data_IF_394239188375
#
_entry.id   IF_394239188375
#
_cell.length_a   1.000
_cell.length_b   1.000
_cell.length_c   1.000
_cell.angle_alpha   90.00
_cell.angle_beta   90.00
_cell.angle_gamma   90.00
#
_symmetry.space_group_name_H-M   'P 1'
#
loop_
_entity.id
_entity.type
_entity.pdbx_description
1 polymer ?
#
# COMPACT_ATOMS: atom_id res chain seq x y z
N UNK A 1 -5.74 0.57 17.32
CA UNK A 1 -5.51 0.07 16.28
C UNK A 1 -4.44 -0.73 16.87
N UNK A 2 -3.95 -2.22 17.08
CA UNK A 2 -2.70 -3.15 17.35
C UNK A 2 -1.55 -2.97 16.70
N UNK A 3 -0.32 -3.58 16.79
CA UNK A 3 1.01 -3.14 16.18
C UNK A 3 1.73 -4.19 16.38
N UNK A 4 2.35 -5.11 15.39
CA UNK A 4 3.46 -5.65 14.99
C UNK A 4 4.86 -5.14 14.58
N UNK A 5 5.70 -5.08 15.57
CA UNK A 5 6.74 -4.49 15.52
C UNK A 5 7.92 -5.28 15.03
N UNK A 6 8.41 -4.96 13.57
CA UNK A 6 9.50 -5.52 13.19
C UNK A 6 10.85 -4.45 13.33
N UNK A 7 11.99 -4.95 14.14
CA UNK A 7 13.04 -3.89 14.35
C UNK A 7 14.56 -4.19 13.68
N UNK A 8 14.95 -3.39 13.07
CA UNK A 8 15.94 -3.65 12.37
C UNK A 8 16.49 -4.89 11.57
N UNK A 9 15.59 -5.38 11.20
CA UNK A 9 16.12 -6.08 9.96
C UNK A 9 17.18 -6.07 9.31
N UNK A 10 18.53 -7.01 9.35
CA UNK A 10 19.50 -6.02 8.30
C UNK A 10 19.60 -7.28 7.52
N UNK A 11 19.99 -6.64 6.43
CA UNK A 11 19.97 -7.00 5.05
C UNK A 11 20.70 -6.57 4.23
N UNK A 12 21.16 -7.07 3.27
CA UNK A 12 22.66 -6.38 2.51
C UNK A 12 22.29 -6.70 1.49
N UNK A 13 22.36 -5.35 0.63
CA UNK A 13 21.86 -5.10 -0.31
C UNK A 13 22.62 -3.98 -1.15
N UNK A 14 22.50 -3.92 -2.70
CA UNK A 14 23.24 -3.41 -4.01
C UNK A 14 22.74 -1.68 -4.10
N UNK A 15 22.12 -0.86 -2.82
CA UNK A 15 21.59 0.56 -3.32
C UNK A 15 22.53 1.60 -3.05
N UNK A 16 21.96 2.42 -3.85
CA UNK A 16 23.36 3.77 -3.44
C UNK A 16 23.49 4.43 -4.81
N UNK A 17 23.79 5.68 -4.91
CA UNK A 17 24.15 6.51 -6.02
C UNK A 17 25.48 6.03 -6.69
N UNK A 18 26.51 5.74 -5.58
CA UNK A 18 27.35 5.37 -6.31
C UNK A 18 28.09 4.07 -6.99
N UNK A 19 28.42 3.75 -7.81
CA UNK A 19 28.78 2.81 -8.58
C UNK A 19 29.61 1.73 -7.01
N UNK A 20 30.51 2.21 -6.76
CA UNK A 20 30.80 1.19 -5.37
C UNK A 20 30.08 0.82 -4.61
N UNK A 21 28.75 1.59 -3.99
CA UNK A 21 28.01 0.77 -2.86
C UNK A 21 26.80 0.13 -4.18
N UNK A 22 26.94 0.15 -5.55
CA UNK A 22 25.83 -1.28 -6.08
C UNK A 22 27.14 -1.78 -6.72
N UNK A 23 28.23 -1.94 -6.93
CA UNK A 23 29.36 -3.09 -6.85
C UNK A 23 29.78 -3.90 -5.60
N UNK A 24 29.89 -3.41 -4.57
CA UNK A 24 30.31 -3.86 -3.03
C UNK A 24 29.30 -4.39 -2.03
N UNK A 25 27.69 -3.33 -2.79
CA UNK A 25 26.85 -3.50 -1.63
C UNK A 25 27.23 -2.98 0.38
N UNK A 26 25.85 -3.00 0.27
CA UNK A 26 26.42 -2.75 1.93
C UNK A 26 25.43 -2.87 2.80
N UNK A 27 25.08 -3.16 4.42
CA UNK A 27 24.17 -3.25 4.81
C UNK A 27 23.76 -2.24 4.97
N UNK A 28 21.90 -2.57 4.97
CA UNK A 28 20.96 -2.01 5.49
C UNK A 28 20.32 -2.28 6.35
N UNK A 29 19.54 -1.40 7.53
CA UNK A 29 18.14 -2.17 8.42
C UNK A 29 17.51 -1.44 8.05
N UNK A 30 15.68 -2.31 7.96
CA UNK A 30 14.96 -1.97 8.00
C UNK A 30 14.08 -2.46 9.22
N UNK A 31 13.11 -1.50 9.52
CA UNK A 31 12.13 -1.72 10.77
C UNK A 31 10.87 -1.27 10.11
N UNK A 32 9.80 -2.19 10.72
CA UNK A 32 8.77 -2.21 9.81
C UNK A 32 7.24 -2.28 10.96
N UNK A 33 6.62 -1.22 11.34
CA UNK A 33 5.23 -1.18 12.19
C UNK A 33 3.68 -1.39 11.28
N UNK A 34 3.60 -2.65 11.52
CA UNK A 34 2.18 -2.80 11.31
C UNK A 34 0.94 -2.63 11.94
N UNK A 35 0.56 -2.12 11.27
CA UNK A 35 -0.94 -1.32 12.28
C UNK A 35 -2.19 -2.34 11.46
N UNK A 36 -2.39 -3.09 12.45
CA UNK A 36 -3.87 -4.22 12.19
C UNK A 36 -4.55 -4.37 13.64
N UNK A 37 -5.83 -5.28 13.44
CA UNK A 37 -6.60 -5.61 14.45
C UNK A 37 -6.09 -6.86 14.94
N UNK A 38 -5.23 -7.41 15.85
CA UNK A 38 -5.15 -8.23 16.20
C UNK A 38 -5.74 -8.97 17.37
N UNK A 39 -7.18 -8.53 17.87
CA UNK A 39 -8.32 -9.20 18.75
C UNK A 39 -8.59 -10.11 18.51
N UNK A 40 -9.12 -10.84 17.19
CA UNK A 40 -9.38 -12.03 17.08
C UNK A 40 -8.41 -13.02 17.03
N UNK A 41 -7.44 -12.83 16.89
CA UNK A 41 -5.62 -13.76 16.35
C UNK A 41 -5.82 -14.11 17.80
N UNK A 42 -5.67 -12.92 18.83
CA UNK A 42 -5.76 -12.98 20.09
C UNK A 42 -6.39 -13.74 21.28
N UNK A 43 -7.52 -14.13 20.75
CA UNK A 43 -8.52 -14.89 21.23
C UNK A 43 -8.63 -16.07 20.50
N UNK A 44 -8.62 -16.27 19.31
CA UNK A 44 -8.47 -17.95 18.88
C UNK A 44 -7.15 -18.57 18.37
N UNK A 45 -6.35 -18.18 18.78
CA UNK A 45 -5.04 -18.63 18.81
C UNK A 45 -4.78 -19.12 17.20
N UNK A 46 -5.00 -18.37 16.08
CA UNK A 46 -5.55 -19.05 15.00
C UNK A 46 -4.73 -17.83 14.02
N UNK A 47 -3.55 -17.96 13.03
CA UNK A 47 -2.52 -17.24 12.18
C UNK A 47 -3.21 -16.72 11.24
N UNK A 48 -4.47 -17.18 10.87
CA UNK A 48 -5.60 -16.57 9.82
C UNK A 48 -6.04 -15.12 10.04
N UNK A 49 -5.85 -14.88 11.07
CA UNK A 49 -6.41 -13.67 11.84
C UNK A 49 -5.12 -12.35 12.10
N UNK A 50 -3.97 -13.22 11.64
CA UNK A 50 -2.97 -12.05 12.03
C UNK A 50 -2.09 -11.90 10.64
N UNK A 51 -0.97 -11.52 11.11
CA UNK A 51 0.19 -11.23 9.85
C UNK A 51 1.14 -12.18 10.23
N UNK A 52 1.61 -12.91 9.41
CA UNK A 52 2.98 -13.93 9.23
C UNK A 52 3.92 -12.81 9.01
N UNK A 53 4.26 -12.04 10.07
CA UNK A 53 6.08 -11.34 10.38
C UNK A 53 7.26 -11.97 9.85
N UNK A 54 7.31 -13.29 9.94
CA UNK A 54 8.43 -14.45 8.87
C UNK A 54 7.95 -13.77 7.59
N UNK A 55 7.10 -14.30 7.04
CA UNK A 55 6.73 -13.74 5.40
C UNK A 55 7.39 -12.19 5.17
N UNK A 56 6.76 -11.37 5.92
CA UNK A 56 6.93 -10.26 5.56
C UNK A 56 8.38 -10.11 5.74
N UNK A 57 9.05 -10.73 7.02
CA UNK A 57 10.90 -10.54 6.77
C UNK A 57 11.45 -10.80 5.63
N UNK A 58 11.02 -12.21 5.26
CA UNK A 58 11.88 -12.50 4.01
C UNK A 58 11.00 -11.72 2.63
N UNK A 59 10.15 -10.77 2.33
CA UNK A 59 9.76 -10.20 1.21
C UNK A 59 10.26 -9.22 1.40
N UNK A 60 10.42 -8.05 2.56
CA UNK A 60 11.56 -7.31 2.98
C UNK A 60 12.84 -7.37 2.01
N UNK A 61 13.62 -8.70 2.61
CA UNK A 61 14.65 -9.46 2.51
C UNK A 61 14.55 -9.30 0.93
N UNK A 62 13.53 -10.03 -0.01
CA UNK A 62 13.72 -10.39 -1.39
C UNK A 62 13.82 -8.81 -1.90
N UNK A 63 12.59 -8.05 -2.16
CA UNK A 63 12.83 -6.65 -1.91
C UNK A 63 14.03 -5.55 -2.35
N UNK A 64 15.06 -6.02 -1.32
CA UNK A 64 15.75 -5.23 -1.14
C UNK A 64 17.16 -6.08 -2.15
N UNK A 65 17.19 -7.18 -2.04
CA UNK A 65 18.19 -8.29 -2.84
C UNK A 65 17.71 -8.26 -4.72
N UNK A 66 16.65 -8.11 -4.69
CA UNK A 66 16.16 -8.24 -6.25
C UNK A 66 16.10 -7.28 -6.98
N UNK A 67 16.17 -6.26 -6.52
CA UNK A 67 16.61 -4.89 -6.96
C UNK A 67 17.24 -3.80 -6.37
N UNK A 68 18.06 -3.02 -7.59
CA UNK A 68 18.83 -1.94 -7.41
C UNK A 68 18.41 -0.51 -7.36
N UNK A 69 18.20 0.23 -5.95
CA UNK A 69 17.77 1.14 -6.24
C UNK A 69 18.70 2.65 -5.85
N UNK A 70 18.50 3.37 -6.40
CA UNK A 70 19.85 4.78 -6.32
C UNK A 70 19.23 5.39 -4.76
N UNK A 71 17.79 5.60 -4.21
CA UNK A 71 17.38 6.29 -3.11
C UNK A 71 16.93 5.53 -2.01
N UNK A 72 16.91 5.56 -0.90
CA UNK A 72 16.96 4.46 0.31
C UNK A 72 15.63 4.89 0.31
N UNK A 73 14.97 6.39 -0.04
CA UNK A 73 13.44 6.92 -0.27
C UNK A 73 12.44 5.77 -1.32
N UNK A 74 13.15 5.29 -2.55
CA UNK A 74 12.67 4.52 -2.84
C UNK A 74 12.15 2.75 -2.69
N UNK A 75 13.46 2.80 -2.08
CA UNK A 75 13.83 1.15 -0.99
C UNK A 75 12.29 1.34 -0.12
N UNK A 76 12.42 2.40 0.58
CA UNK A 76 11.33 2.39 1.70
C UNK A 76 10.06 1.84 0.94
N UNK A 77 9.86 3.13 0.02
CA UNK A 77 8.77 3.35 -0.55
C UNK A 77 7.79 2.17 -1.45
N UNK A 78 8.78 1.24 -1.97
CA UNK A 78 9.05 -0.10 -2.92
C UNK A 78 7.94 -1.06 -1.52
N UNK A 79 8.92 -0.79 -0.52
CA UNK A 79 8.42 -1.97 0.59
C UNK A 79 7.06 -1.93 1.29
N UNK A 80 6.92 -0.50 1.26
CA UNK A 80 5.92 -0.31 2.11
C UNK A 80 4.36 -0.88 1.06
N UNK A 81 4.59 -0.32 -0.28
CA UNK A 81 3.78 -0.44 -1.19
C UNK A 81 3.18 -1.87 -1.30
N UNK A 82 4.27 -2.70 -1.81
CA UNK A 82 4.25 -4.29 -1.52
C UNK A 82 3.64 -4.88 -0.30
N UNK A 83 4.14 -4.47 0.51
CA UNK A 83 3.55 -5.27 1.69
C UNK A 83 2.08 -4.98 1.62
N UNK A 84 1.64 -3.47 1.33
CA UNK A 84 0.26 -3.25 1.86
C UNK A 84 -0.71 -4.02 0.73
N UNK A 85 -0.03 -4.09 -0.59
CA UNK A 85 -1.25 -4.84 -1.24
C UNK A 85 -0.79 -6.30 -1.31
N UNK A 86 -0.04 -7.17 -0.50
CA UNK A 86 0.27 -8.58 -0.82
C UNK A 86 -0.17 -9.06 1.27
N UNK A 87 -0.14 -8.36 1.92
CA UNK A 87 -0.77 -8.45 3.43
C UNK A 87 -2.35 -7.45 3.61
N UNK A 88 -3.21 -8.15 3.32
CA UNK A 88 -4.18 -7.61 3.47
C UNK A 88 -4.95 -7.11 4.64
N UNK A 89 -4.15 -7.75 5.69
CA UNK A 89 -4.27 -7.54 7.33
C UNK A 89 -3.95 -6.29 7.48
N UNK A 90 -2.61 -5.96 6.67
CA UNK A 90 -1.89 -4.46 6.85
C UNK A 90 -3.12 -3.34 6.72
N UNK A 91 -3.30 -2.66 7.63
CA UNK A 91 -4.35 -0.94 7.51
C UNK A 91 -3.53 -0.16 6.98
N UNK A 92 -2.34 0.10 7.73
CA UNK A 92 -1.37 0.99 7.85
C UNK A 92 0.34 0.51 8.35
N UNK A 93 0.92 1.74 7.50
CA UNK A 93 2.39 0.63 8.47
C UNK A 93 3.46 1.87 8.41
N UNK A 94 4.54 1.76 9.17
CA UNK A 94 5.28 2.81 9.09
C UNK A 94 6.97 2.18 8.67
N UNK A 95 7.20 2.35 7.52
CA UNK A 95 9.04 2.03 7.27
C UNK A 95 9.65 2.99 7.31
N UNK A 96 11.01 2.52 8.23
CA UNK A 96 12.25 2.74 8.23
C UNK A 96 13.51 1.79 7.47
N UNK A 97 13.69 2.65 6.55
CA UNK A 97 15.26 1.91 6.00
C UNK A 97 16.44 2.92 6.55
N UNK A 98 17.39 1.96 7.15
CA UNK A 98 18.52 2.79 7.72
C UNK A 98 19.76 2.53 6.79
N UNK A 99 20.77 3.31 6.91
CA UNK A 99 22.12 3.01 5.98
C UNK A 99 23.58 3.67 6.85
N UNK A 100 23.60 2.57 7.52
CA UNK A 100 24.85 2.66 8.69
C UNK A 100 26.15 2.80 8.22
N UNK A 101 26.41 2.53 6.82
CA UNK A 101 27.48 2.76 6.44
C UNK A 101 27.23 3.94 4.70
N UNK A 102 26.84 5.02 5.06
CA UNK A 102 26.66 5.39 3.80
C UNK A 102 27.68 6.65 4.05
N UNK A 103 28.59 6.70 2.34
CA UNK A 103 29.93 7.31 2.03
C UNK A 103 29.75 8.38 2.20
N UNK A 104 29.48 9.76 3.27
CA UNK A 104 29.52 10.67 3.65
C UNK A 104 31.02 11.36 3.90
N UNK A 105 31.92 10.09 4.34
CA UNK A 105 33.16 10.74 5.10
C UNK A 105 33.52 11.63 6.16
N UNK A 106 32.02 11.44 6.74
CA UNK A 106 31.67 12.14 8.61
C UNK A 106 31.58 10.79 9.21
N UNK A 107 32.05 11.20 10.43
CA UNK A 107 31.10 10.18 11.89
C UNK A 107 29.49 10.62 12.03
N UNK A 108 29.12 9.42 11.60
CA UNK A 108 27.56 9.06 12.14
C UNK A 108 27.50 7.90 12.58
N UNK A 109 26.24 7.24 12.76
CA UNK A 109 25.48 6.16 13.28
C UNK A 109 24.89 6.04 12.01
N UNK A 110 23.97 6.49 11.37
CA UNK A 110 23.31 5.75 10.36
C UNK A 110 22.61 7.31 9.48
N UNK A 111 22.68 7.10 8.18
CA UNK A 111 21.40 7.54 7.82
C UNK A 111 19.98 7.18 6.93
N UNK A 112 18.67 7.59 7.64
CA UNK A 112 17.60 6.85 7.46
C UNK A 112 16.60 7.93 6.70
N UNK A 113 15.60 6.62 5.93
CA UNK A 113 13.98 7.61 5.80
C UNK A 113 12.96 6.50 6.54
N UNK A 114 12.44 7.85 7.21
CA UNK A 114 10.85 6.92 7.89
C UNK A 114 10.10 7.39 7.18
N UNK A 115 8.73 6.32 6.98
CA UNK A 115 7.63 6.65 5.90
C UNK A 115 6.47 5.88 6.49
N UNK A 116 5.13 6.67 6.61
CA UNK A 116 4.40 5.85 6.64
C UNK A 116 3.30 6.09 5.34
N UNK A 117 2.39 5.03 5.21
CA UNK A 117 1.51 4.56 4.26
C UNK A 117 0.36 4.17 4.61
N UNK A 118 -0.75 3.91 3.96
CA UNK A 118 -2.01 3.12 4.65
C UNK A 118 -2.81 3.33 3.80
N UNK A 119 -4.34 2.03 3.58
CA UNK A 119 -5.12 2.58 3.07
C UNK A 119 -5.68 3.39 3.20
N UNK A 120 -6.38 3.91 1.84
CA UNK A 120 -7.32 5.36 2.75
C UNK A 120 -9.02 4.79 1.74
N UNK A 121 -9.97 5.07 2.65
CA UNK A 121 -11.24 4.75 1.93
C UNK A 121 -11.98 6.22 1.29
N UNK A 122 -12.05 5.94 0.09
CA UNK A 122 -12.28 6.88 -0.48
C UNK A 122 -14.15 6.69 -1.31
N UNK A 123 -14.87 7.53 -1.03
CA UNK A 123 -16.11 7.68 -1.69
C UNK A 123 -16.44 7.58 -2.85
N UNK A 124 -16.90 6.69 -4.37
CA UNK A 124 -16.93 7.68 -5.45
C UNK A 124 -18.29 7.66 -6.16
N UNK A 125 -19.11 8.41 -6.56
CA UNK A 125 -20.26 8.52 -7.00
C UNK A 125 -19.66 8.84 -8.88
N UNK A 126 -20.66 7.13 -9.50
CA UNK A 126 -20.53 7.27 -10.63
C UNK A 126 -21.87 6.95 -11.29
N UNK A 127 -22.49 8.21 -12.59
CA UNK A 127 -23.48 8.16 -13.17
C UNK A 127 -23.20 7.91 -14.35
N UNK A 128 -24.76 7.29 -15.47
CA UNK A 128 -24.31 7.05 -16.21
C UNK A 128 -25.85 8.22 -16.90
N UNK A 129 -25.90 9.17 -18.02
CA UNK A 129 -27.37 9.24 -18.95
C UNK A 129 -27.48 9.02 -20.22
N UNK A 130 -26.52 7.96 -21.04
CA UNK A 130 -26.17 7.49 -22.31
C UNK A 130 -26.20 6.79 -21.97
N UNK A 131 -26.99 6.05 -23.73
CA UNK A 131 -26.77 4.80 -24.37
C UNK A 131 -26.89 3.69 -23.20
N UNK A 132 -26.05 2.24 -23.60
CA UNK A 132 -26.37 1.89 -22.06
C UNK A 132 -25.80 1.72 -20.58
N UNK A 133 -26.36 3.20 -19.78
CA UNK A 133 -26.36 3.21 -18.81
C UNK A 133 -25.31 2.31 -17.79
N UNK A 134 -26.05 0.98 -17.31
CA UNK A 134 -25.56 -0.17 -16.78
C UNK A 134 -24.37 -0.66 -17.30
N UNK A 135 -24.05 -0.75 -18.60
CA UNK A 135 -22.30 -0.69 -19.15
C UNK A 135 -21.69 0.01 -18.72
N UNK A 136 -21.45 1.43 -18.83
CA UNK A 136 -20.73 2.09 -18.80
C UNK A 136 -20.50 2.61 -16.92
N UNK A 137 -21.34 2.17 -16.29
CA UNK A 137 -21.53 2.25 -14.76
C UNK A 137 -20.29 1.23 -14.33
N UNK A 138 -20.60 -0.21 -14.94
CA UNK A 138 -19.85 -1.96 -14.80
C UNK A 138 -18.72 -1.25 -15.19
N UNK A 139 -18.31 -0.62 -16.29
CA UNK A 139 -16.77 -0.28 -17.08
C UNK A 139 -16.27 0.86 -16.35
N UNK A 140 -16.63 2.03 -15.44
CA UNK A 140 -16.12 2.72 -14.63
C UNK A 140 -15.54 1.56 -13.35
N UNK A 141 -16.29 0.80 -12.82
CA UNK A 141 -15.99 -0.26 -11.40
C UNK A 141 -15.19 -1.20 -11.54
N UNK A 142 -14.93 -1.67 -13.16
CA UNK A 142 -14.09 -2.43 -13.38
C UNK A 142 -12.59 -1.50 -13.69
N UNK A 143 -12.88 -0.53 -14.32
CA UNK A 143 -11.12 0.24 -14.44
C UNK A 143 -10.94 1.18 -12.92
N UNK A 144 -11.86 0.91 -12.09
CA UNK A 144 -10.92 1.41 -10.91
C UNK A 144 -10.11 -0.09 -10.75
N UNK A 145 -11.17 -1.36 -10.30
CA UNK A 145 -10.46 -2.04 -9.55
C UNK A 145 -8.91 -3.09 -10.39
N UNK A 146 -8.95 -2.45 -11.36
CA UNK A 146 -8.09 -2.88 -12.34
C UNK A 146 -6.63 -1.82 -12.03
N UNK A 147 -6.78 -1.07 -11.32
CA UNK A 147 -5.85 -0.37 -10.68
C UNK A 147 -4.89 -0.91 -10.02
N UNK A 148 -3.49 -0.79 -9.77
CA UNK A 148 -2.97 -1.74 -8.65
C UNK A 148 -2.95 -1.27 -7.34
N UNK A 149 -3.31 -0.16 -6.83
CA UNK A 149 -3.11 0.67 -5.94
C UNK A 149 -4.45 1.29 -5.41
N UNK A 150 -5.67 0.67 -5.80
CA UNK A 150 -6.73 0.94 -5.60
C UNK A 150 -7.42 -0.72 -5.54
N UNK A 151 -8.73 -0.64 -4.72
CA UNK A 151 -9.48 -1.72 -4.32
C UNK A 151 -10.87 -1.37 -4.04
N UNK A 152 -11.97 -2.32 -5.04
CA UNK A 152 -13.26 -1.67 -4.84
C UNK A 152 -13.85 -2.45 -3.47
N UNK A 153 -14.29 -1.87 -2.83
CA UNK A 153 -14.52 -2.41 -1.28
C UNK A 153 -16.02 -2.93 -1.28
N UNK A 154 -17.04 -2.10 -1.93
CA UNK A 154 -18.43 -2.40 -1.45
C UNK A 154 -18.98 -1.14 -3.10
N UNK A 155 -20.12 -2.03 -3.61
CA UNK A 155 -20.92 -1.24 -4.88
C UNK A 155 -22.30 -1.02 -4.09
N UNK A 156 -22.95 0.20 -4.23
CA UNK A 156 -24.08 0.25 -3.73
C UNK A 156 -25.32 -0.16 -5.11
N UNK A 157 -26.26 -0.21 -4.48
CA UNK A 157 -27.35 -0.23 -5.12
C UNK A 157 -27.63 1.11 -6.01
N UNK A 158 -28.12 0.37 -7.53
CA UNK A 158 -28.57 1.68 -8.46
C UNK A 158 -29.46 2.21 -8.23
N UNK A 159 -29.70 3.88 -8.28
CA UNK A 159 -30.38 4.66 -8.15
C UNK A 159 -30.74 5.10 -9.59
N UNK A 160 -32.23 5.51 -9.96
CA UNK A 160 -32.86 5.63 -11.37
C UNK A 160 -33.08 7.07 -10.71
N UNK A 161 -32.79 8.56 -11.07
CA UNK A 161 -33.11 9.54 -10.79
C UNK A 161 -33.02 10.56 -12.14
N UNK A 162 -34.55 11.18 -12.16
CA UNK A 162 -35.09 12.41 -13.13
C UNK A 162 -33.58 13.60 -13.32
N UNK A 163 -33.13 13.58 -13.96
CA UNK A 163 -32.03 14.44 -14.68
C UNK A 163 -32.68 16.41 -13.94
N UNK A 164 -31.43 16.68 -13.42
CA UNK A 164 -31.48 17.90 -12.83
C UNK A 164 -31.63 19.16 -14.12
N UNK A 165 -32.19 20.21 -13.71
CA UNK A 165 -32.02 21.64 -14.59
C UNK A 165 -33.12 20.93 -15.89
N UNK A 166 -33.17 22.23 -16.43
CA UNK A 166 -34.45 22.43 -17.81
C UNK A 166 -34.10 21.90 -18.67
N UNK A 167 -32.52 20.86 -19.24
CA UNK A 167 -32.33 20.52 -20.48
C UNK A 167 -33.11 18.68 -20.07
N UNK A 168 -33.55 18.43 -21.59
CA UNK A 168 -34.77 17.64 -21.82
C UNK A 168 -32.80 16.42 -22.26
N UNK A 169 -33.11 15.51 -21.20
CA UNK A 169 -31.90 14.69 -21.02
C UNK A 169 -32.63 13.28 -20.44
N UNK A 170 -32.38 12.05 -20.64
CA UNK A 170 -32.44 10.16 -19.88
C UNK A 170 -32.40 11.05 -18.71
N UNK A 171 -32.71 9.69 -18.14
CA UNK A 171 -33.14 9.56 -16.22
C UNK A 171 -31.18 9.12 -16.01
N UNK A 172 -31.03 9.96 -15.18
CA UNK A 172 -29.49 9.42 -14.55
C UNK A 172 -30.15 8.18 -13.85
N UNK A 173 -28.59 7.04 -14.20
CA UNK A 173 -28.52 6.25 -13.12
C UNK A 173 -27.02 6.59 -12.36
N UNK A 174 -27.32 6.26 -11.06
CA UNK A 174 -25.98 6.69 -9.79
C UNK A 174 -26.39 5.49 -9.34
N UNK A 175 -24.62 4.71 -9.15
CA UNK A 175 -24.18 4.24 -7.77
C UNK A 175 -23.20 4.98 -6.96
N UNK A 176 -23.98 5.06 -5.66
CA UNK A 176 -22.72 5.62 -4.57
C UNK A 176 -22.80 5.16 -3.46
N UNK A 177 -21.25 4.48 -3.03
CA UNK A 177 -21.86 3.93 -1.72
C UNK A 177 -21.43 4.95 -0.25
N UNK A 178 -22.26 5.03 -0.18
CA UNK A 178 -23.00 6.01 1.12
C UNK A 178 -22.68 5.23 2.37
N UNK A 179 -21.45 5.16 2.97
CA UNK A 179 -21.52 4.06 4.32
C UNK A 179 -21.72 4.83 5.49
N UNK A 180 -23.04 4.81 6.20
CA UNK A 180 -23.02 5.10 7.55
C UNK A 180 -22.40 4.98 8.21
#
# INVERSE_FOLDING_TARGET
MDQITIKDLEVYANHGLYKEEKALGQKFLVSAILSLDTKLAGVSDQMDYSVDYGKVCHRIKEILTENDFNLIECVAETVAKKLLLEFSLIRKLEIEVKKPWAPIGLPLDYVSVKIKRGWHRAYLGVGSNMGDRMEYINQAINAIEVQDDTRVVHVSSLIETKPYGGVVQDCLLYTSDAAD
#
